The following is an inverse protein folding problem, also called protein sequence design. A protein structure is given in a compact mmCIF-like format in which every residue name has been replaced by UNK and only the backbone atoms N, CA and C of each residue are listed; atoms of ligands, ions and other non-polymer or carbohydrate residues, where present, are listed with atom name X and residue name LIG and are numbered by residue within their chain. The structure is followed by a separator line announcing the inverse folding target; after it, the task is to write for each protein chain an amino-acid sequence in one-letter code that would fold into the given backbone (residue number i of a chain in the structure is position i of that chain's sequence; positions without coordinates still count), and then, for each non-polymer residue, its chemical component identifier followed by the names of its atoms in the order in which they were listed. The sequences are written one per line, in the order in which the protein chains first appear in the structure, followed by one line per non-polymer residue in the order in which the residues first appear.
data_IF_267929866580
#
_entry.id   IF_267929866580
#
_cell.length_a   1.000
_cell.length_b   1.000
_cell.length_c   1.000
_cell.angle_alpha   90.00
_cell.angle_beta   90.00
_cell.angle_gamma   90.00
#
_symmetry.space_group_name_H-M   'P 1'
#
loop_
_entity.id
_entity.type
_entity.pdbx_description
1 polymer ?
#
# COMPACT_ATOMS: atom_id res chain seq x y z
N UNK A 1 23.26 -25.70 -24.82
CA UNK A 1 22.60 -25.85 -23.71
C UNK A 1 23.13 -24.44 -23.01
N UNK A 2 21.58 -23.23 -23.29
CA UNK A 2 21.82 -22.41 -22.65
C UNK A 2 21.47 -22.80 -21.37
N UNK A 3 22.66 -22.07 -20.19
CA UNK A 3 22.03 -22.20 -18.58
C UNK A 3 21.05 -21.14 -18.69
N UNK A 4 19.80 -21.80 -18.11
CA UNK A 4 18.93 -20.98 -17.13
C UNK A 4 19.73 -20.19 -16.25
N UNK A 5 20.16 -19.05 -15.92
CA UNK A 5 20.40 -18.26 -14.77
C UNK A 5 19.04 -18.63 -13.91
N UNK A 6 19.33 -19.50 -12.66
CA UNK A 6 18.14 -19.38 -11.74
C UNK A 6 18.13 -18.26 -11.53
N UNK A 7 17.07 -17.24 -11.72
CA UNK A 7 16.58 -16.13 -10.93
C UNK A 7 17.06 -15.92 -9.40
N UNK A 8 17.72 -14.59 -8.75
CA UNK A 8 17.73 -14.49 -8.21
C UNK A 8 16.29 -14.77 -6.92
N UNK A 9 16.24 -15.55 -5.78
CA UNK A 9 14.79 -15.45 -5.13
C UNK A 9 15.06 -14.43 -4.55
N UNK A 10 13.47 -13.83 -4.18
CA UNK A 10 13.51 -12.67 -3.56
C UNK A 10 12.92 -13.18 -2.25
N UNK A 11 13.33 -12.53 -1.24
CA UNK A 11 13.22 -13.03 0.03
C UNK A 11 11.80 -12.01 0.77
N UNK A 12 11.19 -11.29 -0.20
CA UNK A 12 9.87 -10.76 0.52
C UNK A 12 8.47 -11.31 1.27
N UNK A 13 8.33 -12.37 0.48
CA UNK A 13 7.73 -13.04 1.08
C UNK A 13 7.52 -13.81 2.10
N UNK A 14 9.11 -14.47 2.07
CA UNK A 14 9.35 -15.09 3.51
C UNK A 14 8.91 -14.82 5.00
N UNK A 15 8.39 -13.18 5.09
CA UNK A 15 8.35 -12.81 6.64
C UNK A 15 6.50 -12.67 6.63
N UNK A 16 6.24 -13.20 5.22
CA UNK A 16 4.85 -13.33 5.64
C UNK A 16 3.85 -11.76 5.06
N UNK A 17 2.76 -11.75 4.45
CA UNK A 17 1.73 -10.73 4.21
C UNK A 17 1.81 -9.50 5.75
N UNK A 18 1.86 -8.53 5.43
CA UNK A 18 1.90 -7.79 6.91
C UNK A 18 0.46 -6.70 6.21
N UNK A 19 -0.17 -6.85 4.90
CA UNK A 19 -1.20 -5.97 4.59
C UNK A 19 -1.83 -6.80 3.44
N UNK A 20 -3.26 -6.25 3.71
CA UNK A 20 -4.25 -6.49 2.34
C UNK A 20 -4.35 -4.97 2.36
N UNK A 21 -4.80 -4.61 1.11
CA UNK A 21 -5.31 -3.45 0.52
C UNK A 21 -6.50 -3.49 -0.81
N UNK A 22 -7.26 -2.61 -0.45
CA UNK A 22 -8.45 -2.45 -1.09
C UNK A 22 -8.74 -1.35 -1.86
N UNK A 23 -8.93 -0.92 -3.23
CA UNK A 23 -9.59 0.09 -3.51
C UNK A 23 -10.86 0.36 -3.95
N UNK A 24 -11.93 0.99 -2.79
CA UNK A 24 -12.84 1.34 -2.67
C UNK A 24 -13.79 2.73 -3.30
N UNK A 25 -14.57 2.52 -3.54
CA UNK A 25 -15.11 3.91 -4.28
C UNK A 25 -15.67 5.01 -3.28
N UNK A 26 -15.74 4.86 -2.13
CA UNK A 26 -16.07 5.99 -1.20
C UNK A 26 -15.41 5.18 0.20
N UNK A 27 -14.28 6.16 1.03
CA UNK A 27 -13.63 5.57 2.33
C UNK A 27 -14.36 5.43 3.13
N UNK A 28 -15.62 6.61 3.70
CA UNK A 28 -16.09 6.46 5.18
C UNK A 28 -17.85 5.26 4.52
N UNK A 29 -17.78 5.03 3.36
CA UNK A 29 -19.03 3.73 3.58
C UNK A 29 -18.44 2.51 3.48
N UNK A 30 -17.37 2.39 3.32
CA UNK A 30 -16.31 0.90 3.20
C UNK A 30 -15.69 0.55 4.36
N UNK A 31 -15.25 2.15 5.36
CA UNK A 31 -15.22 1.87 6.65
C UNK A 31 -16.03 1.13 7.69
N UNK A 32 -17.78 1.98 7.38
CA UNK A 32 -18.67 1.63 8.17
C UNK A 32 -19.52 0.37 7.59
N UNK A 33 -19.01 -0.29 6.71
CA UNK A 33 -19.59 -1.55 5.99
C UNK A 33 -18.45 -2.54 6.96
N UNK A 34 -17.17 -2.32 6.83
CA UNK A 34 -16.48 -3.02 7.63
C UNK A 34 -16.53 -3.23 8.97
N UNK A 35 -16.92 -2.35 10.00
CA UNK A 35 -17.23 -1.98 11.27
C UNK A 35 -18.63 -2.88 11.22
N UNK A 36 -19.95 -2.00 10.87
CA UNK A 36 -21.13 -2.74 11.21
C UNK A 36 -21.42 -4.14 11.07
N UNK A 37 -20.35 -5.36 9.53
CA UNK A 37 -21.31 -6.36 9.70
C UNK A 37 -19.29 -7.12 10.04
N UNK A 38 -18.19 -6.91 10.69
CA UNK A 38 -17.18 -7.79 11.17
C UNK A 38 -16.67 -7.43 12.65
N UNK A 39 -17.52 -5.78 13.00
CA UNK A 39 -16.49 -5.14 14.11
C UNK A 39 -15.53 -4.59 14.23
N UNK A 40 -14.55 -4.75 12.92
CA UNK A 40 -13.77 -3.88 12.80
C UNK A 40 -13.24 -2.38 13.39
N UNK A 41 -12.73 -2.21 14.23
CA UNK A 41 -12.53 -0.66 14.27
C UNK A 41 -11.29 -0.19 14.35
N UNK A 42 -11.33 1.11 15.17
CA UNK A 42 -9.78 1.97 15.20
C UNK A 42 -9.48 2.06 13.86
N UNK A 43 -10.36 2.59 13.26
CA UNK A 43 -9.75 3.38 11.97
C UNK A 43 -9.11 4.38 11.84
N UNK A 44 -7.48 4.55 11.24
CA UNK A 44 -6.88 5.50 11.57
C UNK A 44 -6.86 6.24 10.10
N UNK A 45 -7.50 7.50 9.79
CA UNK A 45 -7.39 7.59 8.30
C UNK A 45 -6.64 9.13 8.30
N UNK A 46 -5.68 8.68 6.90
CA UNK A 46 -4.74 9.84 6.53
C UNK A 46 -5.10 9.94 4.95
N UNK A 47 -4.12 11.42 4.76
CA UNK A 47 -4.33 11.41 3.25
C UNK A 47 -2.80 11.65 2.95
N UNK A 48 -2.40 10.71 2.38
CA UNK A 48 -1.11 10.72 1.22
C UNK A 48 -0.57 11.53 -0.03
N UNK A 49 0.16 12.21 -0.17
CA UNK A 49 -0.04 13.05 -0.89
C UNK A 49 0.89 14.50 -0.75
N UNK A 50 1.28 15.40 -1.39
CA UNK A 50 1.63 16.40 -0.81
C UNK A 50 1.00 17.57 0.76
N UNK A 51 1.35 17.99 1.23
CA UNK A 51 2.93 17.81 1.64
C UNK A 51 3.56 16.62 2.80
N UNK A 52 2.58 15.67 2.60
CA UNK A 52 3.32 14.52 3.80
C UNK A 52 3.76 13.75 3.18
N UNK A 53 3.78 13.42 1.59
CA UNK A 53 4.56 12.40 0.73
C UNK A 53 5.25 13.32 -0.13
N UNK A 54 6.74 13.22 0.35
CA UNK A 54 7.46 14.71 -0.23
C UNK A 54 7.93 13.81 -1.94
N UNK A 55 8.32 12.92 -1.91
CA UNK A 55 8.74 12.03 -3.37
C UNK A 55 7.81 11.80 -3.72
N UNK A 56 7.19 11.18 -5.22
CA UNK A 56 6.71 10.53 -5.51
C UNK A 56 6.53 10.43 -7.12
N UNK A 57 6.67 9.44 -7.26
CA UNK A 57 6.35 8.61 -8.89
C UNK A 57 5.76 7.89 -9.20
N UNK A 58 5.47 8.29 -10.80
CA UNK A 58 3.96 7.28 -11.39
C UNK A 58 5.09 6.97 -12.75
N UNK A 59 4.96 5.60 -13.09
CA UNK A 59 5.76 4.69 -14.25
C UNK A 59 6.95 5.24 -14.69
N UNK A 60 8.00 5.40 -13.21
CA UNK A 60 9.08 5.93 -13.32
C UNK A 60 9.61 7.30 -13.59
N UNK A 61 8.64 8.21 -13.51
CA UNK A 61 8.35 9.90 -13.51
C UNK A 61 8.10 10.03 -12.34
N UNK A 62 8.18 11.54 -12.44
CA UNK A 62 7.93 12.19 -11.26
C UNK A 62 6.55 12.87 -11.72
N UNK A 63 5.82 12.40 -10.18
CA UNK A 63 4.12 12.84 -10.20
C UNK A 63 3.45 13.29 -8.94
N UNK A 64 2.58 13.62 -9.56
CA UNK A 64 1.86 14.28 -7.84
C UNK A 64 0.48 13.67 -7.89
N UNK A 65 -0.24 12.98 -6.84
CA UNK A 65 -1.51 11.96 -6.54
C UNK A 65 -1.75 12.19 -4.93
N UNK A 66 -3.10 12.28 -4.83
CA UNK A 66 -3.47 12.25 -3.74
C UNK A 66 -4.31 10.62 -3.87
N UNK A 67 -3.98 10.33 -2.63
CA UNK A 67 -5.11 9.28 -1.98
C UNK A 67 -5.80 9.56 -0.61
N UNK A 68 -6.81 9.04 0.10
CA UNK A 68 -7.28 8.74 1.29
C UNK A 68 -7.21 7.53 1.90
N UNK A 69 -6.39 7.39 2.78
CA UNK A 69 -6.63 5.68 2.94
C UNK A 69 -7.15 5.72 4.74
N UNK A 70 -7.58 4.53 5.20
CA UNK A 70 -7.82 4.06 5.93
C UNK A 70 -7.24 2.96 6.49
N UNK A 71 -6.81 3.06 7.86
CA UNK A 71 -5.70 1.89 8.01
C UNK A 71 -6.42 1.04 9.55
N UNK A 72 -6.37 -0.20 9.68
CA UNK A 72 -7.01 -0.74 10.66
C UNK A 72 -6.26 -2.62 11.25
N UNK A 73 -7.03 -3.34 11.65
CA UNK A 73 -6.16 -4.74 11.81
C UNK A 73 -7.34 -5.55 11.80
N UNK A 74 -6.94 -6.91 11.28
CA UNK A 74 -7.51 -8.03 11.37
C UNK A 74 -6.54 -9.39 11.82
N UNK A 75 -6.78 -9.18 12.86
CA UNK A 75 -5.61 -9.80 13.44
C UNK A 75 -4.29 -8.99 13.29
N UNK A 76 -3.38 -10.04 13.00
CA UNK A 76 -1.93 -9.60 13.47
C UNK A 76 -1.67 -8.52 12.07
N UNK A 77 -2.70 -8.95 10.67
CA UNK A 77 -2.57 -8.09 9.42
C UNK A 77 -2.98 -7.05 9.34
N UNK A 78 -2.45 -6.06 9.02
CA UNK A 78 -2.95 -4.86 8.48
C UNK A 78 -3.93 -4.73 7.31
N UNK A 79 -4.94 -4.10 7.65
CA UNK A 79 -5.95 -3.92 6.41
C UNK A 79 -6.06 -2.57 5.74
N UNK A 80 -5.83 -2.08 4.52
CA UNK A 80 -6.01 -1.27 4.17
C UNK A 80 -7.06 -0.86 3.18
N UNK A 81 -8.06 0.43 3.53
CA UNK A 81 -8.76 0.81 2.54
C UNK A 81 -8.33 2.15 1.36
N UNK A 82 -8.23 2.25 0.24
CA UNK A 82 -8.01 3.19 -0.14
C UNK A 82 -8.87 3.73 -1.05
N UNK A 83 -9.15 5.30 -0.81
CA UNK A 83 -10.10 6.10 -2.04
C UNK A 83 -9.24 6.96 -2.66
N UNK A 84 -9.29 7.05 -4.13
CA UNK A 84 -7.98 7.89 -4.93
C UNK A 84 -9.10 9.26 -4.71
N UNK A 85 -8.15 10.54 -4.79
CA UNK A 85 -8.60 11.40 -5.06
C UNK A 85 -8.18 12.34 -6.14
N UNK A 86 -7.00 12.16 -6.56
CA UNK A 86 -6.66 12.96 -7.46
C UNK A 86 -5.09 12.66 -8.41
N UNK A 87 -4.44 12.36 -9.61
CA UNK A 87 -3.49 11.98 -10.11
C UNK A 87 -3.47 10.72 -10.70
N UNK A 88 -2.89 10.34 -11.21
CA UNK A 88 -2.10 9.44 -11.80
C UNK A 88 -1.90 8.58 -11.15
N UNK A 89 -2.36 7.18 -10.92
CA UNK A 89 -1.95 6.04 -10.26
C UNK A 89 -1.83 4.45 -10.44
N UNK A 90 -1.57 3.35 -9.71
CA UNK A 90 -1.77 2.02 -9.98
C UNK A 90 -2.83 1.53 -9.87
N UNK A 91 -3.58 2.49 -9.02
CA UNK A 91 -4.94 2.22 -8.28
C UNK A 91 -6.33 2.73 -9.10
N UNK A 92 -5.58 3.75 -10.14
CA UNK A 92 -6.82 4.21 -10.95
C UNK A 92 -6.66 2.94 -12.31
N UNK A 93 -5.35 2.59 -12.71
CA UNK A 93 -5.30 1.39 -13.73
C UNK A 93 -5.71 0.39 -13.06
N UNK A 94 -5.73 0.13 -12.33
CA UNK A 94 -6.17 -1.20 -11.35
C UNK A 94 -7.96 -1.09 -11.69
N UNK A 95 -8.74 -0.26 -10.96
CA UNK A 95 -9.99 0.29 -11.34
C UNK A 95 -10.47 -0.13 -12.27
N UNK A 96 -9.96 0.99 -13.60
CA UNK A 96 -10.56 0.71 -14.94
C UNK A 96 -10.43 -0.65 -15.32
N UNK A 97 -9.60 -1.56 -15.23
CA UNK A 97 -9.31 -2.72 -15.57
C UNK A 97 -10.16 -3.78 -14.81
N UNK A 98 -10.11 -3.97 -13.31
CA UNK A 98 -10.90 -4.63 -12.82
C UNK A 98 -12.17 -4.55 -11.96
N UNK A 99 -12.03 -3.00 -12.04
CA UNK A 99 -12.80 -2.59 -11.08
C UNK A 99 -12.56 -2.33 -9.64
N UNK A 100 -13.63 -2.17 -8.50
CA UNK A 100 -13.16 -2.15 -7.17
C UNK A 100 -12.99 -3.29 -6.71
N UNK A 101 -11.69 -3.38 -5.27
CA UNK A 101 -11.29 -4.72 -5.10
C UNK A 101 -10.29 -5.08 -4.18
N UNK A 102 -9.72 -5.79 -4.14
CA UNK A 102 -7.82 -6.24 -3.58
C UNK A 102 -7.59 -5.95 -4.73
N UNK A 103 -6.35 -4.55 -4.60
CA UNK A 103 -5.59 -4.50 -5.19
C UNK A 103 -4.06 -4.72 -4.94
N UNK A 104 -3.44 -5.27 -4.00
CA UNK A 104 -1.92 -5.13 -3.09
C UNK A 104 -1.97 -6.11 -1.97
N UNK A 105 -1.05 -6.82 -1.95
CA UNK A 105 -0.46 -7.52 -0.50
C UNK A 105 1.21 -6.61 -0.15
N UNK A 106 0.70 -6.14 0.88
CA UNK A 106 2.29 -5.59 1.02
C UNK A 106 3.13 -6.37 2.42
N UNK A 107 4.41 -6.05 1.95
CA UNK A 107 5.17 -6.59 2.47
C UNK A 107 6.15 -5.48 3.20
N UNK A 108 7.04 -6.30 4.63
CA UNK A 108 7.70 -5.07 5.32
C UNK A 108 9.66 -5.43 4.62
N UNK A 109 9.88 -4.15 4.26
CA UNK A 109 11.53 -4.61 3.95
C UNK A 109 12.02 -3.40 5.18
N UNK A 110 13.30 -3.71 5.12
CA UNK A 110 13.76 -2.97 5.89
C UNK A 110 14.47 -1.26 5.43
N UNK A 111 14.80 -1.94 4.14
CA UNK A 111 15.92 -0.95 2.96
C UNK A 111 15.08 -1.08 1.85
N UNK A 112 14.34 0.47 1.51
CA UNK A 112 13.66 -0.06 0.34
C UNK A 112 14.31 0.10 -1.06
N UNK A 113 15.64 1.26 -0.77
CA UNK A 113 16.63 1.12 -2.11
C UNK A 113 17.20 -0.34 -2.35
N UNK A 114 17.85 -0.94 -1.36
CA UNK A 114 18.35 -2.45 -1.44
C UNK A 114 16.94 -3.51 -2.14
N UNK A 115 16.07 -3.36 -1.65
CA UNK A 115 14.73 -4.20 -1.85
C UNK A 115 13.90 -3.64 -3.37
N UNK A 116 13.74 -2.48 -3.77
CA UNK A 116 14.09 -2.17 -5.49
C UNK A 116 15.10 -2.74 -6.11
N UNK A 117 16.45 -2.67 -5.59
CA UNK A 117 17.31 -2.75 -6.84
C UNK A 117 17.40 -4.15 -6.85
N UNK A 118 16.76 -5.31 -5.30
CA UNK A 118 16.70 -6.64 -5.63
C UNK A 118 15.73 -7.16 -7.02
N UNK A 119 14.63 -6.05 -5.98
CA UNK A 119 13.43 -6.69 -7.76
C UNK A 119 13.85 -5.79 -9.13
N UNK A 120 14.53 -5.40 -9.43
CA UNK A 120 14.55 -4.97 -10.76
C UNK A 120 15.84 -6.22 -11.48
N UNK A 121 17.24 -6.11 -10.62
CA UNK A 121 17.86 -7.50 -10.87
C UNK A 121 16.91 -9.00 -11.10
N UNK A 122 15.80 -9.52 -10.69
CA UNK A 122 14.99 -10.25 -10.41
C UNK A 122 14.07 -10.47 -11.88
N UNK A 123 13.82 -8.80 -12.55
CA UNK A 123 13.36 -8.35 -13.84
C UNK A 123 12.07 -7.92 -13.29
N UNK A 124 11.62 -7.67 -11.95
CA UNK A 124 10.41 -6.66 -11.67
C UNK A 124 10.52 -5.54 -12.01
N UNK A 125 9.65 -4.56 -12.42
CA UNK A 125 9.25 -2.93 -12.54
C UNK A 125 8.97 -2.32 -10.98
N UNK A 126 9.15 -1.59 -10.34
CA UNK A 126 8.99 -0.38 -9.96
C UNK A 126 8.04 0.74 -10.42
N UNK A 127 6.59 0.54 -10.11
CA UNK A 127 5.67 1.24 -11.34
C UNK A 127 5.38 2.45 -10.62
N UNK A 128 4.98 2.38 -9.38
CA UNK A 128 4.86 3.66 -8.62
C UNK A 128 5.31 3.82 -7.10
N UNK A 129 5.98 4.83 -6.70
CA UNK A 129 6.44 5.27 -5.36
C UNK A 129 6.27 6.50 -4.58
N UNK A 130 6.13 6.47 -3.44
CA UNK A 130 5.99 7.61 -2.37
C UNK A 130 6.85 7.43 -1.29
N UNK A 131 7.52 8.70 -1.08
CA UNK A 131 8.98 8.63 -0.04
C UNK A 131 8.49 9.47 0.84
N UNK A 132 9.48 9.98 1.90
CA UNK A 132 9.13 11.02 2.38
C UNK A 132 8.49 11.03 4.03
N UNK A 133 7.25 10.59 3.81
CA UNK A 133 6.31 10.92 5.00
C UNK A 133 6.72 9.93 6.32
N UNK A 134 6.20 10.17 7.06
CA UNK A 134 5.75 9.66 8.86
C UNK A 134 7.20 11.20 9.41
N UNK A 135 7.15 11.25 10.60
CA UNK A 135 7.88 12.19 11.60
C UNK A 135 9.17 13.02 11.32
N UNK A 136 10.02 11.68 10.68
CA UNK A 136 11.25 11.89 10.62
C UNK A 136 11.80 12.02 9.19
N UNK A 137 10.44 11.91 8.25
CA UNK A 137 10.37 11.77 6.22
C UNK A 137 11.17 10.11 5.81
N UNK A 138 11.40 9.09 7.11
CA UNK A 138 11.75 7.82 6.79
C UNK A 138 11.03 6.72 5.85
N UNK A 139 9.49 7.44 5.73
CA UNK A 139 8.66 6.28 5.07
C UNK A 139 8.73 6.21 4.06
N UNK A 140 9.07 5.18 3.24
CA UNK A 140 8.72 4.76 1.81
C UNK A 140 7.59 3.82 1.52
N UNK A 141 6.57 3.64 0.57
CA UNK A 141 5.86 2.52 -0.24
C UNK A 141 6.47 2.49 -2.05
N UNK A 142 6.39 1.00 -1.94
CA UNK A 142 6.69 1.28 -3.40
C UNK A 142 5.60 -0.27 -4.19
N UNK A 143 5.41 0.36 -5.17
CA UNK A 143 5.01 -1.31 -5.70
C UNK A 143 5.35 -1.73 -7.12
N UNK A 144 5.29 -3.20 -7.10
CA UNK A 144 6.01 -4.03 -8.18
C UNK A 144 4.98 -4.27 -9.13
N UNK A 145 5.10 -4.52 -10.38
CA UNK A 145 4.66 -4.76 -11.75
C UNK A 145 4.94 -6.86 -11.31
N UNK A 146 3.80 -7.09 -10.56
CA UNK A 146 3.79 -8.76 -10.14
C UNK A 146 2.57 -9.02 -10.59
N UNK A 147 1.57 -8.62 -10.72
CA UNK A 147 0.19 -9.15 -11.39
C UNK A 147 -0.01 -9.62 -12.61
N UNK A 148 0.62 -9.60 -13.28
CA UNK A 148 0.70 -10.64 -14.82
C UNK A 148 1.47 -11.94 -14.16
N UNK A 149 2.27 -11.88 -13.32
CA UNK A 149 3.33 -13.40 -12.82
C UNK A 149 2.17 -14.05 -11.53
N UNK A 150 1.89 -12.92 -10.47
CA UNK A 150 1.28 -13.65 -9.29
C UNK A 150 -0.26 -14.01 -9.24
N UNK A 151 -1.08 -12.60 -10.01
CA UNK A 151 -2.44 -12.08 -9.96
C UNK A 151 -2.59 -11.37 -9.00
N UNK A 152 -1.69 -10.43 -8.30
CA UNK A 152 -1.63 -9.39 -7.17
C UNK A 152 -0.60 -8.84 -7.24
N UNK A 153 -0.88 -7.44 -6.80
CA UNK A 153 0.63 -6.53 -6.92
C UNK A 153 1.09 -6.49 -5.87
N UNK A 154 2.41 -6.59 -5.75
CA UNK A 154 2.94 -6.52 -4.42
C UNK A 154 3.55 -5.27 -3.98
N UNK A 155 3.17 -4.85 -2.82
CA UNK A 155 3.87 -3.26 -2.42
C UNK A 155 5.21 -3.78 -1.25
N UNK A 156 6.31 -2.92 -1.45
CA UNK A 156 7.34 -3.09 -0.50
C UNK A 156 7.18 -1.79 0.69
N UNK A 157 7.20 -1.97 1.88
CA UNK A 157 6.78 -1.10 2.58
C UNK A 157 7.91 -1.04 3.61
N UNK A 158 8.80 0.12 3.85
CA UNK A 158 9.93 0.72 4.66
C UNK A 158 8.76 1.43 5.72
N UNK A 159 8.57 1.12 6.61
CA UNK A 159 7.51 1.83 8.01
C UNK A 159 8.41 2.99 8.02
N UNK A 160 8.13 4.07 8.86
CA UNK A 160 8.56 4.96 9.68
C UNK A 160 8.57 4.88 10.61
N UNK A 161 9.66 5.20 11.30
CA UNK A 161 10.27 5.07 13.06
C UNK A 161 8.86 5.72 14.16
N UNK A 162 8.60 6.80 13.27
CA UNK A 162 7.29 8.01 13.70
C UNK A 162 6.44 7.87 12.71
N UNK A 163 5.09 7.72 12.95
CA UNK A 163 3.74 8.13 12.47
C UNK A 163 3.31 9.25 12.90
N UNK A 164 2.72 9.99 11.80
CA UNK A 164 2.11 11.05 12.05
C UNK A 164 0.81 10.51 12.54
N UNK A 165 0.29 11.47 13.50
CA UNK A 165 -1.36 11.32 13.94
C UNK A 165 -1.95 11.25 12.73
N UNK A 166 -3.09 10.43 13.02
CA UNK A 166 -4.33 10.31 11.74
C UNK A 166 -5.13 11.46 11.49
N UNK A 167 -5.68 11.87 10.74
CA UNK A 167 -6.53 13.15 10.70
C UNK A 167 -7.87 12.81 11.72
N UNK A 168 -8.29 11.80 11.29
CA UNK A 168 -9.54 11.05 12.05
C UNK A 168 -9.18 9.45 12.47
N UNK A 169 -10.05 9.69 13.77
CA UNK A 169 -10.00 7.59 13.82
C UNK A 169 -11.47 7.45 13.86
N UNK A 170 -12.16 6.73 13.33
CA UNK A 170 -13.34 5.88 13.33
C UNK A 170 -13.28 4.99 14.50
N UNK A 171 -13.44 5.52 15.90
CA UNK A 171 -13.73 4.04 16.57
C UNK A 171 -15.38 3.96 17.14
N UNK A 172 -15.76 2.78 16.67
CA UNK A 172 -16.86 2.23 17.30
C UNK A 172 -17.59 3.00 18.45
N UNK A 173 -19.30 3.84 18.62
CA UNK A 173 -19.47 3.92 19.91
C UNK A 173 -19.36 3.10 20.95
N UNK A 174 -19.13 2.90 21.75
CA UNK A 174 -19.44 1.34 22.79
C UNK A 174 -20.85 1.15 22.31
N UNK A 175 -21.07 0.16 22.04
CA UNK A 175 -22.13 -0.73 22.41
C UNK A 175 -22.25 -1.33 23.46
N UNK A 176 -22.59 -0.68 24.00
CA UNK A 176 -23.48 -1.16 25.74
C UNK A 176 -23.89 -2.78 25.26
N UNK A 177 -23.27 -3.29 26.14
CA UNK A 177 -23.45 -4.90 26.21
C UNK A 177 -24.53 -5.04 26.98
#
# INVERSE_FOLDING_TARGET
MAETSAGKVLPFLQNGIAQVALVVPNLEEAVENYHKLFGIGDWHFYTYGKPLVKHMTYEGQPSEYKMRVALSYLGPMRIELIEMVEGDTVYADFVKEHGYGVHHFGVLVEDMEEAIAEAEAAGLKMTMDGAGFGRDGDGHYAYLDTEDKLGFTIELIERPEGRMPPEKIYAPADTEA
#
